data_IF_108228291697
#
_entry.id   IF_108228291697
#
_cell.length_a   1.000
_cell.length_b   1.000
_cell.length_c   1.000
_cell.angle_alpha   90.00
_cell.angle_beta   90.00
_cell.angle_gamma   90.00
#
_symmetry.space_group_name_H-M   'P 1'
#
loop_
_entity.id
_entity.type
_entity.pdbx_description
1 polymer ?
#
# COMPACT_ATOMS: atom_id res chain seq x y z
N UNK A 1 22.72 25.79 -24.67
CA UNK A 1 21.46 24.52 -25.82
C UNK A 1 22.75 24.42 -26.20
N UNK A 2 23.10 22.90 -26.68
CA UNK A 2 24.47 22.48 -27.37
C UNK A 2 24.12 21.72 -28.80
N UNK A 3 24.73 22.09 -29.81
CA UNK A 3 24.11 21.26 -31.20
C UNK A 3 25.10 20.40 -31.03
N UNK A 4 24.22 19.17 -31.86
CA UNK A 4 25.23 17.66 -32.60
C UNK A 4 24.38 17.57 -33.78
N UNK A 5 25.39 17.20 -34.92
CA UNK A 5 25.50 17.62 -35.89
C UNK A 5 24.49 17.18 -37.27
N UNK A 6 23.30 17.19 -37.30
CA UNK A 6 22.06 17.29 -37.99
C UNK A 6 20.50 17.80 -37.43
N UNK A 7 20.98 19.29 -37.41
CA UNK A 7 19.55 20.09 -37.55
C UNK A 7 18.32 19.54 -37.00
N UNK A 8 18.26 19.11 -36.21
CA UNK A 8 16.62 18.60 -35.47
C UNK A 8 16.67 18.62 -34.39
N UNK A 9 15.79 19.91 -33.56
CA UNK A 9 15.56 19.71 -32.25
C UNK A 9 14.66 18.84 -31.61
N UNK A 10 15.17 17.73 -31.18
CA UNK A 10 14.78 16.50 -30.52
C UNK A 10 14.00 17.27 -29.30
N UNK A 11 12.18 16.40 -29.24
CA UNK A 11 11.58 16.68 -28.02
C UNK A 11 12.76 16.34 -26.41
N UNK A 12 11.73 16.85 -25.48
CA UNK A 12 12.38 16.62 -24.09
C UNK A 12 12.31 14.89 -23.86
N UNK A 13 11.35 14.46 -24.17
CA UNK A 13 10.94 12.95 -24.03
C UNK A 13 12.19 11.99 -24.99
N UNK A 14 12.54 12.15 -26.45
CA UNK A 14 13.71 11.90 -26.87
C UNK A 14 14.99 11.40 -26.52
N UNK A 15 15.50 12.73 -25.68
CA UNK A 15 16.53 12.82 -24.99
C UNK A 15 16.98 11.50 -23.99
N UNK A 16 15.85 11.47 -23.51
CA UNK A 16 15.62 10.45 -21.71
C UNK A 16 16.19 8.67 -23.17
N UNK A 17 15.48 8.99 -24.08
CA UNK A 17 15.98 7.16 -24.71
C UNK A 17 17.44 7.29 -25.11
N UNK A 18 17.80 8.35 -26.02
CA UNK A 18 19.27 8.52 -26.51
C UNK A 18 20.15 8.17 -25.72
N UNK A 19 20.14 8.65 -24.44
CA UNK A 19 21.33 7.88 -23.11
C UNK A 19 21.55 6.52 -23.16
N UNK A 20 20.84 5.97 -23.60
CA UNK A 20 20.91 4.56 -23.19
C UNK A 20 21.40 3.40 -24.50
N UNK A 21 22.14 4.09 -24.84
CA UNK A 21 23.32 3.23 -26.37
C UNK A 21 24.55 2.63 -25.71
N UNK A 22 25.14 2.75 -24.06
CA UNK A 22 26.16 2.41 -23.64
C UNK A 22 26.09 2.14 -22.64
N UNK A 23 25.42 0.96 -22.20
CA UNK A 23 25.60 0.41 -20.57
C UNK A 23 26.99 0.53 -19.93
N UNK A 24 27.70 1.11 -18.83
CA UNK A 24 28.14 0.89 -18.93
C UNK A 24 28.40 -0.50 -17.48
N UNK A 25 29.34 -0.89 -17.98
CA UNK A 25 29.08 -2.50 -17.66
C UNK A 25 29.02 -3.06 -15.88
N UNK A 26 28.77 -2.06 -15.62
CA UNK A 26 28.83 -2.03 -13.89
C UNK A 26 27.58 -1.37 -13.08
N UNK A 27 26.68 -0.78 -13.41
CA UNK A 27 25.40 -0.43 -12.94
C UNK A 27 24.31 -1.92 -12.24
N UNK A 28 24.22 -1.23 -11.05
CA UNK A 28 23.31 -2.36 -10.71
C UNK A 28 21.93 -2.56 -11.06
N UNK A 29 21.60 -1.14 -11.90
CA UNK A 29 19.55 -1.03 -12.27
C UNK A 29 20.06 -0.52 -13.26
N UNK A 30 19.39 -0.93 -14.39
CA UNK A 30 19.00 0.60 -15.40
C UNK A 30 18.21 1.55 -15.36
N UNK A 31 17.56 1.95 -14.03
CA UNK A 31 17.12 3.44 -14.02
C UNK A 31 18.54 4.35 -12.78
N UNK A 32 19.45 3.75 -12.65
CA UNK A 32 20.53 3.87 -11.68
C UNK A 32 21.00 4.88 -12.95
N UNK A 33 21.45 4.16 -14.06
CA UNK A 33 21.87 4.98 -15.35
C UNK A 33 20.64 5.86 -16.08
N UNK A 34 19.40 5.61 -16.24
CA UNK A 34 18.80 6.98 -16.15
C UNK A 34 18.93 8.17 -15.36
N UNK A 35 19.25 7.64 -13.96
CA UNK A 35 19.17 8.89 -12.99
C UNK A 35 20.34 9.98 -13.39
N UNK A 36 21.10 8.91 -13.20
CA UNK A 36 22.83 9.12 -13.25
C UNK A 36 22.93 10.29 -15.09
N UNK A 37 22.69 9.43 -15.68
CA UNK A 37 22.64 10.16 -17.46
C UNK A 37 21.98 11.76 -17.05
N UNK A 38 20.89 11.71 -15.91
CA UNK A 38 19.69 12.97 -15.81
C UNK A 38 20.86 13.84 -15.21
N UNK A 39 21.08 13.75 -14.18
CA UNK A 39 21.77 14.45 -13.00
C UNK A 39 22.95 14.83 -14.32
N UNK A 40 23.80 13.77 -14.89
CA UNK A 40 24.84 14.55 -15.47
C UNK A 40 24.12 15.74 -16.90
N UNK A 41 23.67 15.93 -17.15
CA UNK A 41 22.47 16.56 -17.77
C UNK A 41 22.26 17.84 -17.33
N UNK A 42 21.80 17.93 -16.17
CA UNK A 42 21.59 19.04 -15.21
C UNK A 42 23.30 19.81 -14.74
N UNK A 43 23.65 18.66 -14.45
CA UNK A 43 25.39 19.51 -13.80
C UNK A 43 26.02 19.98 -14.89
N UNK A 44 26.18 19.76 -16.96
CA UNK A 44 26.38 19.96 -17.52
C UNK A 44 26.05 21.32 -17.79
N UNK A 45 24.50 22.00 -17.44
CA UNK A 45 23.96 23.01 -17.40
C UNK A 45 24.32 24.10 -16.16
N UNK A 46 24.52 23.66 -15.33
CA UNK A 46 24.94 23.83 -13.85
C UNK A 46 26.00 23.67 -13.01
N UNK A 47 27.22 23.54 -13.10
CA UNK A 47 28.33 22.83 -12.97
C UNK A 47 28.51 23.01 -11.51
N UNK A 48 28.59 24.05 -10.64
CA UNK A 48 28.18 23.97 -9.42
C UNK A 48 27.17 24.00 -8.47
N UNK A 49 26.16 22.73 -9.27
CA UNK A 49 25.05 22.49 -8.41
C UNK A 49 23.66 23.06 -8.77
N UNK A 50 23.01 22.99 -8.66
CA UNK A 50 21.74 23.11 -8.91
C UNK A 50 20.11 22.42 -7.85
N UNK A 51 19.04 23.22 -7.58
CA UNK A 51 17.97 22.87 -6.76
C UNK A 51 17.07 22.14 -7.71
N UNK A 52 16.26 21.07 -7.32
CA UNK A 52 15.37 20.87 -8.23
C UNK A 52 14.43 19.76 -7.06
N UNK A 53 13.06 19.70 -7.69
CA UNK A 53 11.59 19.57 -6.90
C UNK A 53 11.70 17.45 -7.09
N UNK A 54 11.65 16.78 -6.08
CA UNK A 54 11.34 15.59 -5.77
C UNK A 54 9.98 15.34 -6.43
N UNK A 55 9.11 16.29 -6.13
CA UNK A 55 7.79 15.76 -6.15
C UNK A 55 7.10 17.27 -6.64
N UNK A 56 5.47 16.92 -7.35
CA UNK A 56 4.60 18.33 -7.20
C UNK A 56 4.23 18.78 -5.89
N UNK A 57 4.54 20.03 -5.65
CA UNK A 57 4.90 21.27 -4.51
C UNK A 57 4.11 22.49 -4.71
N UNK A 58 2.95 22.61 -3.99
CA UNK A 58 2.62 24.02 -3.79
C UNK A 58 3.46 25.26 -3.80
N UNK A 59 5.17 25.15 -4.26
CA UNK A 59 6.22 26.16 -3.53
C UNK A 59 5.94 27.34 -4.98
N UNK A 60 6.07 28.38 -4.84
CA UNK A 60 6.19 29.65 -5.20
C UNK A 60 7.20 29.43 -7.12
N UNK A 61 8.11 28.90 -6.74
CA UNK A 61 9.04 28.65 -7.99
C UNK A 61 8.56 27.22 -9.01
N UNK A 62 7.88 26.36 -7.97
CA UNK A 62 7.57 25.00 -8.86
C UNK A 62 6.62 25.41 -9.92
N UNK A 63 7.15 24.55 -11.01
CA UNK A 63 6.09 24.90 -12.26
C UNK A 63 6.01 22.96 -12.27
N UNK A 64 4.69 23.07 -13.24
CA UNK A 64 4.20 21.79 -13.59
C UNK A 64 5.18 21.10 -15.03
N UNK A 65 6.15 19.89 -14.09
CA UNK A 65 6.70 19.62 -14.92
C UNK A 65 8.16 19.47 -14.68
N UNK A 66 8.59 20.46 -13.33
CA UNK A 66 9.84 20.91 -12.71
C UNK A 66 10.12 19.87 -11.54
N UNK A 67 9.20 18.74 -11.32
CA UNK A 67 9.84 17.81 -10.51
C UNK A 67 10.53 16.60 -11.06
N UNK A 68 11.03 15.83 -9.63
CA UNK A 68 11.96 14.42 -10.64
C UNK A 68 10.96 13.48 -11.14
N UNK A 69 10.20 13.19 -10.09
CA UNK A 69 8.87 12.33 -10.69
C UNK A 69 8.29 13.02 -11.57
N UNK A 70 7.83 13.86 -11.63
CA UNK A 70 7.37 14.44 -13.63
C UNK A 70 8.27 13.77 -14.24
N UNK A 71 9.00 14.32 -14.59
CA UNK A 71 10.63 13.99 -15.62
C UNK A 71 10.83 13.28 -15.75
N UNK A 72 10.85 12.16 -14.91
CA UNK A 72 11.44 10.39 -15.02
C UNK A 72 10.16 9.47 -14.38
N UNK A 73 9.14 9.96 -14.52
CA UNK A 73 8.00 9.03 -13.45
C UNK A 73 8.22 8.05 -12.60
N UNK A 74 9.08 8.28 -11.85
CA UNK A 74 9.69 7.65 -10.50
C UNK A 74 8.89 8.24 -9.38
N UNK A 75 8.30 7.61 -8.34
CA UNK A 75 8.19 7.70 -7.20
C UNK A 75 9.09 8.22 -6.49
N UNK A 76 9.00 9.53 -5.18
CA UNK A 76 10.13 9.75 -4.12
C UNK A 76 11.19 8.37 -3.65
N UNK A 77 10.06 7.52 -3.52
CA UNK A 77 10.52 5.92 -2.71
C UNK A 77 11.63 5.22 -3.73
N UNK A 78 11.31 5.55 -5.08
CA UNK A 78 11.87 4.80 -6.08
C UNK A 78 13.62 5.67 -6.56
N UNK A 79 13.20 7.11 -6.07
CA UNK A 79 14.35 8.22 -6.53
C UNK A 79 15.13 7.71 -5.29
N UNK A 80 14.61 7.77 -4.31
CA UNK A 80 15.65 7.71 -3.11
C UNK A 80 16.34 6.78 -3.07
N UNK A 81 15.71 5.05 -3.53
CA UNK A 81 16.54 4.01 -3.18
C UNK A 81 17.72 4.03 -4.67
N UNK A 82 17.29 4.60 -5.47
CA UNK A 82 18.23 4.75 -6.44
C UNK A 82 18.93 5.62 -6.54
N UNK A 83 19.04 7.18 -6.06
CA UNK A 83 19.91 7.55 -5.86
C UNK A 83 21.25 7.45 -4.81
N UNK A 84 20.80 6.28 -3.49
CA UNK A 84 21.37 6.41 -2.81
C UNK A 84 22.61 5.20 -3.30
N UNK A 85 21.95 4.61 -4.45
CA UNK A 85 23.52 3.52 -4.93
C UNK A 85 24.12 4.80 -5.78
N UNK A 86 24.49 5.90 -5.83
CA UNK A 86 24.92 6.77 -6.94
C UNK A 86 25.73 8.39 -5.98
N UNK A 87 24.99 8.49 -4.59
CA UNK A 87 24.95 9.58 -4.06
C UNK A 87 24.64 9.29 -2.36
N UNK A 88 24.69 10.55 -1.80
CA UNK A 88 24.70 10.57 -0.39
C UNK A 88 23.94 11.85 -0.20
N UNK A 89 22.79 11.55 0.65
CA UNK A 89 21.35 12.44 1.06
C UNK A 89 21.25 12.89 2.45
N UNK A 90 21.77 14.02 2.45
CA UNK A 90 21.56 14.32 3.93
C UNK A 90 20.29 15.33 4.24
N UNK A 91 19.65 15.37 5.48
CA UNK A 91 18.57 15.91 5.47
C UNK A 91 18.65 17.16 5.79
N UNK A 92 19.27 18.17 5.81
CA UNK A 92 19.67 19.06 6.20
C UNK A 92 20.81 19.96 5.40
N UNK A 93 20.97 20.84 4.87
CA UNK A 93 22.09 21.96 4.58
C UNK A 93 22.95 22.23 5.44
N UNK A 94 22.81 21.99 6.82
CA UNK A 94 23.93 22.20 8.12
C UNK A 94 24.49 21.01 8.20
N UNK A 95 23.93 19.75 8.18
CA UNK A 95 24.34 18.70 8.18
C UNK A 95 25.66 18.24 6.95
N UNK A 96 25.19 18.67 5.69
CA UNK A 96 25.95 18.33 4.79
C UNK A 96 27.63 19.71 4.89
N UNK A 97 27.59 20.70 5.79
CA UNK A 97 28.43 21.36 5.59
C UNK A 97 29.19 20.76 7.03
N UNK A 98 29.01 20.40 7.97
CA UNK A 98 29.20 19.86 9.18
C UNK A 98 30.04 18.44 8.82
N UNK A 99 29.74 17.90 7.73
CA UNK A 99 30.47 16.31 6.91
C UNK A 99 31.71 16.50 6.92
N UNK A 100 32.55 15.69 7.59
CA UNK A 100 33.91 15.84 7.15
C UNK A 100 34.62 15.08 6.11
N UNK A 101 33.53 13.88 5.49
CA UNK A 101 33.40 13.52 3.50
C UNK A 101 32.19 13.56 3.24
N UNK A 102 31.97 14.97 2.81
CA UNK A 102 30.85 15.36 1.61
C UNK A 102 30.03 14.28 1.35
N UNK A 103 30.76 13.17 0.26
CA UNK A 103 30.21 12.26 -0.47
C UNK A 103 30.39 11.03 -0.03
N UNK A 104 31.58 10.59 0.71
CA UNK A 104 30.95 9.28 1.42
C UNK A 104 31.86 8.02 0.04
N UNK A 105 32.81 8.81 -0.84
CA UNK A 105 33.07 7.93 -1.75
C UNK A 105 32.20 7.67 -3.04
N UNK A 106 31.26 8.61 -2.88
CA UNK A 106 30.07 8.59 -4.12
C UNK A 106 30.03 9.61 -5.46
N UNK A 107 29.72 9.95 -5.92
CA UNK A 107 29.76 10.83 -7.05
C UNK A 107 28.90 12.24 -6.86
N UNK A 108 27.91 11.81 -6.13
CA UNK A 108 27.06 13.23 -6.15
C UNK A 108 26.43 12.58 -4.86
N UNK A 109 25.96 14.58 -4.11
CA UNK A 109 25.23 14.66 -2.51
C UNK A 109 24.33 15.85 -2.73
N UNK A 110 23.08 15.24 -2.67
CA UNK A 110 22.06 16.05 -2.08
C UNK A 110 21.73 16.53 -0.60
N UNK A 111 20.96 17.88 -0.55
CA UNK A 111 20.70 18.33 0.35
C UNK A 111 19.55 19.15 0.85
N UNK A 112 18.56 19.12 1.99
CA UNK A 112 17.42 19.67 1.43
C UNK A 112 17.63 21.21 2.36
N UNK A 113 17.51 22.14 1.51
CA UNK A 113 17.39 23.22 2.39
C UNK A 113 16.07 23.75 3.19
N UNK A 114 16.00 23.70 4.15
CA UNK A 114 14.73 24.13 4.57
C UNK A 114 14.77 25.45 4.66
N UNK A 115 15.19 26.20 4.78
CA UNK A 115 14.86 27.85 4.71
C UNK A 115 14.42 27.97 2.76
N UNK A 116 15.04 27.70 2.03
CA UNK A 116 14.00 28.31 0.62
C UNK A 116 13.15 26.42 0.30
N UNK A 117 12.88 25.54 1.01
CA UNK A 117 12.01 24.07 1.05
C UNK A 117 12.47 23.86 -0.39
N UNK A 118 13.64 23.64 -0.24
CA UNK A 118 14.30 23.07 -1.76
C UNK A 118 15.09 22.00 -1.89
N UNK A 119 15.56 20.89 -2.64
CA UNK A 119 16.53 20.20 -2.66
C UNK A 119 17.62 20.51 -3.53
N UNK A 120 18.67 20.59 -3.19
CA UNK A 120 19.92 20.82 -3.79
C UNK A 120 20.71 19.71 -4.28
N UNK A 121 21.36 19.44 -5.26
CA UNK A 121 22.36 18.63 -5.82
C UNK A 121 23.75 18.84 -5.81
N UNK A 122 24.52 18.13 -5.58
CA UNK A 122 26.56 18.99 -5.97
C UNK A 122 26.91 17.85 -6.37
N UNK A 123 27.96 17.66 -7.22
CA UNK A 123 28.59 16.89 -7.27
C UNK A 123 30.16 17.04 -7.30
N UNK A 124 30.48 15.64 -6.64
CA UNK A 124 31.90 15.58 -6.59
C UNK A 124 32.93 15.61 -7.58
N UNK A 125 33.88 16.94 -7.62
CA UNK A 125 34.80 17.19 -8.27
C UNK A 125 35.86 16.42 -8.80
N UNK A 126 36.20 15.79 -7.31
CA UNK A 126 37.66 15.13 -7.68
C UNK A 126 37.33 13.58 -8.60
N UNK A 127 36.35 13.07 -7.65
CA UNK A 127 35.94 12.18 -8.98
C UNK A 127 35.25 11.73 -9.78
N UNK A 128 35.15 13.29 -10.56
CA UNK A 128 34.34 13.62 -12.00
C UNK A 128 36.18 13.60 -12.38
N UNK A 129 36.96 14.35 -12.02
CA UNK A 129 38.25 14.34 -12.33
C UNK A 129 39.29 13.02 -12.62
N UNK A 130 38.89 12.39 -11.54
CA UNK A 130 39.64 10.78 -11.85
C UNK A 130 38.75 9.93 -13.16
N UNK A 131 37.54 9.97 -12.91
CA UNK A 131 36.40 9.80 -14.13
C UNK A 131 36.79 9.81 -15.41
N UNK A 132 37.06 11.28 -15.71
CA UNK A 132 37.65 11.65 -17.25
C UNK A 132 38.80 11.22 -17.04
N UNK A 133 39.80 10.99 -16.45
CA UNK A 133 41.52 10.62 -16.36
C UNK A 133 41.40 9.44 -17.22
N UNK A 134 40.48 8.39 -16.55
CA UNK A 134 40.06 6.81 -16.80
C UNK A 134 39.74 7.07 -18.13
N UNK A 135 38.40 7.80 -18.40
CA UNK A 135 37.89 8.00 -19.90
C UNK A 135 38.91 8.28 -20.94
N UNK A 136 39.49 8.91 -20.65
CA UNK A 136 41.01 9.70 -21.65
C UNK A 136 41.99 8.40 -21.72
N UNK A 137 42.20 7.92 -20.97
CA UNK A 137 43.35 6.94 -20.90
C UNK A 137 42.94 5.62 -21.77
N UNK A 138 41.60 5.63 -21.83
CA UNK A 138 40.89 4.48 -22.66
C UNK A 138 40.60 4.67 -23.72
N UNK A 139 40.73 6.42 -24.51
CA UNK A 139 40.32 6.79 -25.70
C UNK A 139 41.65 7.04 -26.15
N UNK A 140 42.89 6.71 -25.55
CA UNK A 140 43.84 6.62 -26.20
C UNK A 140 44.40 5.65 -26.23
N UNK A 141 44.23 4.49 -25.68
CA UNK A 141 44.38 3.43 -26.26
C UNK A 141 43.33 2.99 -27.03
N UNK A 142 42.35 2.82 -27.53
CA UNK A 142 41.61 2.52 -28.30
C UNK A 142 42.15 3.03 -29.80
N UNK A 143 42.69 4.33 -29.67
CA UNK A 143 43.91 4.91 -30.90
C UNK A 143 44.44 3.82 -31.84
N UNK A 144 45.00 2.78 -30.86
CA UNK A 144 45.93 2.08 -31.54
C UNK A 144 45.30 0.75 -32.49
N UNK A 145 43.84 1.08 -32.44
CA UNK A 145 43.11 -0.44 -32.53
C UNK A 145 42.51 -0.22 -34.35
N UNK A 146 42.70 0.91 -34.98
CA UNK A 146 42.43 1.26 -36.38
C UNK A 146 42.94 1.32 -37.25
N UNK A 147 42.99 0.15 -38.45
CA UNK A 147 43.56 0.24 -39.38
C UNK A 147 43.33 1.56 -40.38
N UNK A 148 44.50 2.59 -40.61
CA UNK A 148 43.96 3.13 -42.03
C UNK A 148 44.12 3.38 -42.81
N UNK A 149 42.59 3.28 -43.65
CA UNK A 149 42.29 3.52 -44.83
C UNK A 149 41.39 4.90 -45.20
N UNK A 150 42.46 5.87 -45.40
CA UNK A 150 41.91 7.40 -46.09
C UNK A 150 41.28 7.20 -47.12
N UNK A 151 40.60 7.70 -47.19
CA UNK A 151 39.94 8.54 -48.49
C UNK A 151 38.98 10.11 -48.31
N UNK A 152 39.93 11.15 -48.80
CA UNK A 152 39.46 12.27 -48.96
C UNK A 152 38.26 12.83 -50.37
N UNK A 153 37.17 13.31 -50.11
CA UNK A 153 36.72 14.59 -50.59
C UNK A 153 34.98 14.52 -50.69
N UNK A 154 35.40 16.01 -50.36
CA UNK A 154 34.19 17.12 -50.81
C UNK A 154 32.88 16.80 -51.18
N UNK A 155 31.61 17.40 -50.67
CA UNK A 155 30.29 17.49 -50.95
C UNK A 155 29.76 18.76 -52.28
N UNK A 156 29.10 18.61 -52.31
CA UNK A 156 27.65 19.29 -52.88
C UNK A 156 27.65 18.81 -54.66
N UNK A 157 26.25 19.42 -54.72
CA UNK A 157 24.73 19.19 -54.56
C UNK A 157 24.05 18.15 -55.71
N UNK A 158 23.34 17.81 -55.92
CA UNK A 158 22.36 17.35 -56.63
C UNK A 158 20.48 17.31 -56.34
N UNK A 159 19.83 18.16 -56.21
CA UNK A 159 18.43 18.09 -56.01
C UNK A 159 18.02 17.40 -57.23
N UNK A 160 17.25 16.82 -57.20
CA UNK A 160 15.57 16.91 -58.43
C UNK A 160 14.83 15.53 -57.98
N UNK A 161 13.90 15.44 -57.42
CA UNK A 161 12.47 14.51 -58.36
C UNK A 161 12.42 13.61 -58.59
N UNK A 162 11.60 12.36 -58.40
CA UNK A 162 10.67 11.63 -59.13
C UNK A 162 9.26 11.29 -58.08
N UNK A 163 8.58 11.02 -58.52
CA UNK A 163 7.29 10.59 -57.89
C UNK A 163 7.06 9.11 -58.39
N UNK A 164 5.86 8.35 -57.82
CA UNK A 164 4.94 7.28 -58.20
C UNK A 164 5.68 5.72 -57.40
N UNK A 165 4.59 5.46 -56.59
CA UNK A 165 3.15 4.11 -56.99
C UNK A 165 4.17 2.97 -57.43
N UNK A 166 3.75 1.56 -56.29
CA UNK A 166 2.74 1.33 -55.93
C UNK A 166 2.53 0.11 -55.13
N UNK A 167 1.70 -0.15 -54.21
CA UNK A 167 0.99 -1.65 -53.76
C UNK A 167 2.08 -2.75 -53.78
N UNK A 168 1.84 -3.31 -52.61
CA UNK A 168 1.76 -4.67 -52.32
C UNK A 168 1.15 -5.21 -50.88
N UNK A 169 0.15 -5.41 -50.88
CA UNK A 169 -0.44 -6.23 -49.84
C UNK A 169 0.05 -7.00 -48.47
N UNK A 170 -1.10 -6.83 -47.47
CA UNK A 170 -1.11 -7.68 -46.14
C UNK A 170 -0.16 -8.36 -45.49
N UNK A 171 -0.37 -7.86 -44.00
CA UNK A 171 -1.00 -9.04 -43.70
C UNK A 171 -0.97 -8.38 -41.77
N UNK A 172 -2.20 -8.39 -41.48
CA UNK A 172 -2.68 -8.15 -39.68
C UNK A 172 -1.91 -8.93 -38.76
N UNK A 173 -1.15 -8.74 -37.91
CA UNK A 173 -1.48 -9.85 -36.73
C UNK A 173 -1.22 -8.68 -35.52
N UNK A 174 -2.30 -8.95 -35.04
CA UNK A 174 -3.15 -8.95 -33.96
C UNK A 174 -2.34 -9.36 -32.98
N UNK A 175 -1.16 -8.75 -32.29
CA UNK A 175 -0.34 -9.22 -30.77
C UNK A 175 -0.56 -8.25 -29.89
N UNK A 176 -1.71 -8.03 -29.18
CA UNK A 176 -2.12 -8.26 -27.95
C UNK A 176 -0.83 -8.28 -26.67
N UNK A 177 0.07 -7.20 -26.31
CA UNK A 177 0.81 -8.08 -25.32
C UNK A 177 0.60 -7.32 -24.16
N UNK A 178 0.18 -7.95 -23.09
CA UNK A 178 0.18 -7.64 -22.12
C UNK A 178 1.99 -7.45 -21.56
N UNK A 179 2.09 -6.62 -20.98
CA UNK A 179 3.00 -7.14 -19.63
C UNK A 179 2.70 -6.08 -18.83
N UNK A 180 2.02 -6.19 -17.94
CA UNK A 180 1.90 -5.87 -16.32
C UNK A 180 3.25 -6.33 -15.63
N UNK A 181 4.12 -5.17 -15.11
CA UNK A 181 4.79 -5.38 -13.59
C UNK A 181 4.86 -6.91 -13.03
N UNK A 182 6.24 -7.25 -12.90
CA UNK A 182 6.57 -7.66 -11.45
C UNK A 182 8.42 -7.83 -11.94
N UNK A 183 9.42 -7.38 -10.95
CA UNK A 183 9.93 -8.06 -10.33
C UNK A 183 11.09 -7.15 -9.61
N UNK A 184 10.87 -6.91 -8.66
CA UNK A 184 11.68 -6.41 -6.81
C UNK A 184 11.75 -7.40 -5.76
N UNK A 185 12.60 -8.41 -6.11
CA UNK A 185 12.94 -9.19 -4.88
C UNK A 185 13.99 -7.86 -4.16
N UNK A 186 13.37 -7.99 -2.95
CA UNK A 186 14.49 -7.35 -2.01
C UNK A 186 15.47 -8.70 -1.65
N UNK A 187 16.78 -7.96 -1.18
CA UNK A 187 17.59 -9.02 -0.44
C UNK A 187 18.67 -7.78 -0.25
N UNK A 188 18.80 -7.62 1.86
CA UNK A 188 19.69 -6.35 2.02
C UNK A 188 20.12 -7.18 3.57
N UNK A 189 21.45 -7.48 2.73
CA UNK A 189 22.09 -7.84 4.42
C UNK A 189 21.91 -7.53 5.65
N UNK A 190 21.73 -7.88 6.75
CA UNK A 190 23.14 -7.99 7.79
C UNK A 190 23.23 -8.61 8.92
N UNK A 191 24.52 -9.68 8.90
CA UNK A 191 24.64 -10.21 10.73
C UNK A 191 25.22 -11.41 10.45
N UNK A 192 26.53 -11.61 11.02
CA UNK A 192 27.07 -12.89 11.14
C UNK A 192 27.36 -13.72 12.21
N UNK A 193 27.33 -14.97 12.55
CA UNK A 193 28.58 -16.05 13.15
C UNK A 193 28.00 -16.99 12.94
N UNK A 194 29.47 -17.89 12.48
CA UNK A 194 30.32 -19.10 13.01
C UNK A 194 29.45 -20.09 13.04
N UNK A 195 29.78 -21.55 12.23
CA UNK A 195 28.99 -22.84 12.94
C UNK A 195 29.06 -23.37 10.75
N UNK A 196 30.25 -24.37 11.02
CA UNK A 196 29.75 -25.88 9.59
C UNK A 196 28.64 -26.34 10.08
N UNK A 197 28.59 -26.99 9.04
CA UNK A 197 28.98 -28.03 8.34
C UNK A 197 28.60 -28.16 6.63
N UNK A 198 29.57 -29.18 5.76
CA UNK A 198 29.58 -29.32 4.12
C UNK A 198 28.35 -30.45 4.88
N UNK A 199 27.31 -30.53 3.86
CA UNK A 199 26.56 -32.25 3.25
C UNK A 199 26.66 -32.21 1.84
N UNK A 200 26.90 -32.56 0.81
CA UNK A 200 27.59 -32.79 -0.23
C UNK A 200 25.90 -33.80 -1.12
N UNK A 201 24.88 -33.35 -1.89
CA UNK A 201 24.80 -34.66 -3.08
C UNK A 201 23.38 -34.40 -3.38
N UNK A 202 23.42 -34.99 -4.49
CA UNK A 202 22.03 -35.64 -5.43
C UNK A 202 20.83 -34.69 -5.68
N UNK A 203 21.18 -34.33 -7.23
CA UNK A 203 20.05 -34.17 -8.30
C UNK A 203 19.08 -35.74 -7.97
N UNK A 204 17.77 -35.64 -7.98
CA UNK A 204 16.68 -36.35 -8.31
C UNK A 204 15.50 -35.72 -8.71
N UNK A 205 15.81 -35.32 -9.75
CA UNK A 205 14.30 -34.87 -10.33
C UNK A 205 13.21 -35.90 -10.32
N UNK A 206 11.89 -35.90 -10.19
CA UNK A 206 10.63 -36.60 -10.76
C UNK A 206 9.52 -36.15 -11.85
N UNK A 207 9.73 -35.77 -12.74
CA UNK A 207 9.17 -37.10 -13.25
C UNK A 207 7.36 -36.72 -12.99
N UNK A 208 6.77 -36.10 -13.73
CA UNK A 208 5.36 -35.72 -14.22
C UNK A 208 4.13 -36.16 -13.27
N UNK A 209 3.70 -35.37 -12.06
CA UNK A 209 2.40 -35.33 -11.77
C UNK A 209 1.53 -34.76 -12.41
N UNK A 210 0.09 -34.87 -12.54
CA UNK A 210 -1.38 -34.12 -12.35
C UNK A 210 -1.38 -32.70 -12.13
N UNK A 211 -1.88 -31.89 -13.21
CA UNK A 211 -2.37 -30.44 -13.00
C UNK A 211 -3.89 -30.41 -12.44
N UNK A 212 -4.40 -31.28 -12.36
CA UNK A 212 -5.69 -31.35 -11.41
C UNK A 212 -5.25 -31.06 -9.80
N UNK A 213 -4.47 -31.06 -9.22
CA UNK A 213 -4.21 -30.74 -8.01
C UNK A 213 -3.54 -29.70 -7.64
N UNK A 214 -3.24 -28.63 -8.21
CA UNK A 214 -2.94 -27.28 -8.31
C UNK A 214 -4.00 -26.43 -7.97
N UNK A 215 -5.01 -26.56 -8.25
CA UNK A 215 -6.14 -25.53 -8.30
C UNK A 215 -6.57 -25.61 -6.63
N UNK A 216 -7.14 -26.45 -6.28
CA UNK A 216 -7.50 -26.72 -5.18
C UNK A 216 -6.60 -25.91 -3.48
N UNK A 217 -5.37 -26.06 -3.38
CA UNK A 217 -4.33 -25.17 -2.60
C UNK A 217 -4.10 -23.71 -3.08
N UNK A 218 -4.84 -23.06 -4.17
CA UNK A 218 -4.79 -21.83 -4.55
C UNK A 218 -6.44 -21.26 -3.97
N UNK A 219 -6.93 -22.08 -3.72
CA UNK A 219 -8.57 -21.52 -2.89
C UNK A 219 -8.70 -21.48 -1.30
N UNK A 220 -7.77 -22.47 -0.82
CA UNK A 220 -7.51 -22.52 0.51
C UNK A 220 -6.77 -21.72 1.05
N UNK A 221 -5.63 -21.78 0.22
CA UNK A 221 -4.97 -20.26 0.63
C UNK A 221 -5.48 -19.15 0.57
N UNK A 222 -6.34 -18.67 -0.23
CA UNK A 222 -7.32 -17.77 -0.24
C UNK A 222 -8.17 -17.31 0.52
N UNK A 223 -9.14 -18.86 0.82
CA UNK A 223 -10.21 -18.91 2.47
C UNK A 223 -9.04 -18.59 3.63
N UNK A 224 -7.55 -19.16 3.99
CA UNK A 224 -7.42 -18.63 5.25
C UNK A 224 -6.66 -17.35 5.35
N UNK A 225 -5.97 -16.51 4.01
CA UNK A 225 -6.00 -15.38 3.83
C UNK A 225 -7.31 -14.24 4.37
N UNK A 226 -8.56 -15.17 3.84
CA UNK A 226 -9.77 -14.17 4.13
C UNK A 226 -10.30 -14.41 5.53
N UNK A 227 -10.13 -15.11 6.58
CA UNK A 227 -10.02 -15.09 7.55
C UNK A 227 -9.33 -14.85 8.55
N UNK A 228 -8.18 -14.41 7.92
CA UNK A 228 -7.04 -13.93 8.97
C UNK A 228 -7.55 -12.40 8.95
N UNK A 229 -7.86 -11.82 7.83
CA UNK A 229 -8.35 -10.39 7.48
C UNK A 229 -9.68 -10.53 8.28
N UNK A 230 -10.88 -10.94 8.29
CA UNK A 230 -11.95 -10.95 9.24
C UNK A 230 -11.58 -10.90 10.68
N UNK A 231 -10.78 -11.72 10.76
CA UNK A 231 -10.15 -11.45 12.67
C UNK A 231 -9.61 -10.18 12.73
N UNK A 232 -8.73 -9.88 11.97
CA UNK A 232 -8.11 -8.25 11.89
C UNK A 232 -9.05 -7.71 12.06
N UNK A 233 -10.12 -7.63 11.48
CA UNK A 233 -10.92 -6.77 11.05
C UNK A 233 -12.35 -6.73 12.68
N UNK A 234 -12.57 -7.77 12.88
CA UNK A 234 -13.35 -8.13 13.91
C UNK A 234 -12.11 -6.92 15.35
N UNK A 235 -11.01 -7.66 15.39
CA UNK A 235 -10.30 -7.51 17.14
C UNK A 235 -9.48 -5.89 16.95
N UNK A 236 -8.96 -5.55 15.75
CA UNK A 236 -8.73 -3.79 15.60
C UNK A 236 -9.16 -3.06 14.79
N UNK A 237 -10.12 -3.79 14.05
CA UNK A 237 -11.30 -2.70 13.06
C UNK A 237 -10.52 -2.62 11.92
N UNK A 238 -11.10 -1.68 10.87
CA UNK A 238 -11.48 -1.39 8.95
C UNK A 238 -9.19 -2.37 8.80
N UNK A 239 -9.30 -2.75 8.25
CA UNK A 239 -7.84 -3.29 7.50
C UNK A 239 -7.92 -1.96 5.99
N UNK A 240 -6.25 -1.32 6.30
CA UNK A 240 -6.46 -0.76 4.90
C UNK A 240 -6.69 -1.43 3.89
N UNK A 241 -7.13 -2.40 3.43
CA UNK A 241 -6.90 -3.52 2.22
C UNK A 241 -7.98 -4.19 2.06
N UNK A 242 -9.26 -3.36 1.07
CA UNK A 242 -10.41 -3.68 0.93
C UNK A 242 -10.44 -4.62 0.17
N UNK A 243 -8.77 -5.39 -0.66
CA UNK A 243 -9.14 -6.75 -1.47
C UNK A 243 -7.55 -7.48 -1.09
N UNK A 244 -7.91 -8.43 -1.04
CA UNK A 244 -6.29 -9.10 -0.46
C UNK A 244 -5.81 -9.26 -2.08
N UNK A 245 -4.64 -8.86 -2.27
CA UNK A 245 -3.62 -9.06 -3.38
C UNK A 245 -3.41 -10.41 -3.47
N UNK A 246 -2.62 -11.45 -4.61
CA UNK A 246 -2.25 -12.05 -4.48
C UNK A 246 -0.79 -12.74 -3.63
N UNK A 247 0.05 -11.58 -3.77
CA UNK A 247 1.04 -11.51 -2.73
C UNK A 247 1.20 -11.39 -1.47
N UNK A 248 -0.26 -10.40 -1.16
CA UNK A 248 -0.29 -10.87 0.41
C UNK A 248 -0.84 -11.93 0.97
N UNK A 249 -1.94 -12.78 -0.06
CA UNK A 249 -2.35 -14.08 0.48
C UNK A 249 -1.71 -14.82 0.42
N UNK A 250 0.03 -14.94 -0.07
CA UNK A 250 1.34 -15.94 -0.09
C UNK A 250 1.51 -15.33 1.30
N UNK A 251 1.99 -14.10 1.85
CA UNK A 251 2.93 -13.30 2.75
C UNK A 251 1.91 -14.12 4.27
N UNK A 252 0.36 -13.90 4.03
CA UNK A 252 -0.50 -14.06 5.57
C UNK A 252 -0.72 -16.01 5.42
N UNK A 253 -0.39 -17.07 4.20
CA UNK A 253 -0.46 -18.21 4.64
C UNK A 253 0.36 -18.18 4.98
N UNK A 254 2.07 -17.83 4.27
CA UNK A 254 3.16 -17.90 4.94
C UNK A 254 3.42 -17.73 6.78
N UNK A 255 2.90 -16.43 6.86
CA UNK A 255 3.10 -16.00 8.55
C UNK A 255 2.15 -17.05 9.11
N UNK A 256 1.21 -17.72 8.66
CA UNK A 256 0.08 -18.39 9.35
C UNK A 256 0.60 -19.67 9.69
N UNK A 257 1.25 -20.08 8.49
CA UNK A 257 2.08 -21.49 9.05
C UNK A 257 3.52 -21.15 9.65
N UNK A 258 4.56 -20.39 9.62
CA UNK A 258 5.11 -20.15 10.05
C UNK A 258 5.31 -19.62 11.26
N UNK A 259 4.86 -18.73 11.85
CA UNK A 259 4.59 -18.41 12.75
C UNK A 259 3.39 -18.35 13.80
N UNK A 260 2.45 -18.76 13.26
CA UNK A 260 1.17 -18.81 14.14
C UNK A 260 0.97 -20.32 13.91
N UNK A 261 1.89 -21.11 13.62
CA UNK A 261 1.49 -22.63 13.49
C UNK A 261 0.35 -23.32 12.96
N UNK A 262 -0.25 -22.97 12.08
CA UNK A 262 -1.45 -22.85 11.49
C UNK A 262 -2.82 -22.95 12.46
N UNK A 263 -2.71 -22.09 13.19
CA UNK A 263 -3.62 -21.53 14.47
C UNK A 263 -4.49 -20.16 14.42
N UNK A 264 -5.32 -20.61 14.31
CA UNK A 264 -6.33 -18.80 14.09
C UNK A 264 -6.75 -18.07 15.70
N UNK A 265 -6.26 -19.27 16.49
CA UNK A 265 -6.60 -18.53 18.35
C UNK A 265 -5.03 -17.65 17.98
N UNK A 266 -4.18 -18.40 17.72
CA UNK A 266 -2.73 -17.75 17.78
C UNK A 266 -2.85 -16.04 17.22
N UNK A 267 -2.96 -16.26 15.87
CA UNK A 267 -3.54 -15.03 15.51
C UNK A 267 -4.40 -14.40 16.11
N UNK A 268 -5.47 -14.66 16.64
CA UNK A 268 -6.85 -13.40 17.52
C UNK A 268 -5.85 -13.28 18.40
N UNK A 269 -5.06 -13.80 19.22
CA UNK A 269 -4.36 -13.48 20.55
C UNK A 269 -3.20 -12.60 20.55
N UNK A 270 -2.59 -13.18 19.15
CA UNK A 270 -1.78 -11.44 18.73
C UNK A 270 -2.48 -10.42 18.23
N UNK A 271 -3.48 -10.30 17.63
CA UNK A 271 -4.57 -9.77 17.17
C UNK A 271 -4.79 -8.50 18.27
N UNK A 272 -5.49 -9.53 19.51
CA UNK A 272 -5.93 -8.87 21.15
C UNK A 272 -4.58 -7.71 21.58
N UNK A 273 -3.30 -8.77 21.69
CA UNK A 273 -2.23 -7.81 22.24
C UNK A 273 -2.04 -6.72 21.87
N UNK A 274 -1.66 -6.82 20.20
CA UNK A 274 -1.88 -5.25 19.24
C UNK A 274 -3.10 -4.38 19.65
N UNK A 275 -4.69 -4.51 19.51
CA UNK A 275 -5.25 -4.05 19.99
C UNK A 275 -5.44 -3.19 21.09
N UNK A 276 -4.85 -3.83 22.30
CA UNK A 276 -4.44 -3.85 23.60
C UNK A 276 -2.98 -2.54 23.67
N UNK A 277 -2.86 -1.80 23.24
CA UNK A 277 -1.48 -0.77 23.26
C UNK A 277 -1.96 0.35 22.38
N UNK A 278 -2.09 1.18 23.44
CA UNK A 278 -2.69 2.56 22.63
C UNK A 278 -1.66 3.44 21.75
N UNK A 279 -0.46 2.57 21.70
CA UNK A 279 0.37 3.12 20.72
C UNK A 279 0.43 2.54 19.46
N UNK A 280 0.42 1.09 19.20
CA UNK A 280 0.19 0.66 18.12
C UNK A 280 -1.28 0.57 17.48
N UNK A 281 -2.67 1.56 18.44
CA UNK A 281 -3.68 1.49 17.96
C UNK A 281 -3.33 3.23 17.53
N UNK A 282 -2.52 3.84 17.46
CA UNK A 282 -2.55 5.26 17.17
C UNK A 282 -3.18 6.59 17.93
N UNK A 283 -3.11 5.82 19.22
CA UNK A 283 -4.42 6.55 20.28
C UNK A 283 -2.60 7.46 20.98
N UNK A 284 -1.16 7.18 20.78
CA UNK A 284 -0.39 7.62 21.74
C UNK A 284 -0.28 9.01 21.26
N UNK A 285 0.17 10.18 22.28
CA UNK A 285 0.53 11.44 22.07
C UNK A 285 1.46 11.93 20.89
N UNK A 286 1.71 11.30 20.25
CA UNK A 286 2.70 11.20 19.05
C UNK A 286 2.08 11.13 17.60
N UNK A 287 1.95 12.28 16.98
CA UNK A 287 1.37 12.07 15.92
C UNK A 287 1.99 11.48 14.10
N UNK A 288 2.98 10.90 14.92
CA UNK A 288 3.99 10.50 13.93
C UNK A 288 4.23 9.06 13.98
N UNK A 289 2.67 8.39 14.36
CA UNK A 289 2.50 6.71 14.74
C UNK A 289 0.99 6.77 14.24
N UNK A 290 0.57 6.02 13.57
CA UNK A 290 -0.91 6.20 12.99
C UNK A 290 -1.15 4.52 13.45
N UNK A 291 -2.31 4.44 13.25
CA UNK A 291 -2.50 2.72 13.58
C UNK A 291 -2.18 1.60 12.98
N UNK A 292 -1.83 0.48 13.01
CA UNK A 292 -1.03 -0.65 12.85
C UNK A 292 -1.69 -0.90 11.71
N UNK A 293 -0.95 -1.34 10.70
CA UNK A 293 -1.37 -2.26 9.69
C UNK A 293 -1.21 -3.48 9.44
N UNK A 294 -1.98 -4.59 8.84
CA UNK A 294 -2.10 -5.55 8.54
C UNK A 294 -1.09 -6.03 7.98
N UNK A 295 -0.80 -5.86 6.85
CA UNK A 295 0.83 -5.68 6.22
C UNK A 295 2.36 -5.39 7.03
N UNK A 296 2.13 -4.51 7.79
CA UNK A 296 3.22 -4.50 8.90
C UNK A 296 3.22 -5.43 9.96
N UNK A 297 1.84 -6.33 10.95
CA UNK A 297 2.15 -6.88 11.67
C UNK A 297 2.19 -8.55 11.19
N UNK A 298 2.01 -8.92 10.23
CA UNK A 298 2.48 -9.84 9.16
C UNK A 298 4.25 -10.29 9.59
N UNK A 299 4.54 -9.30 9.24
CA UNK A 299 6.35 -9.21 9.60
C UNK A 299 6.70 -9.61 10.28
N UNK A 300 7.73 -10.70 10.39
CA UNK A 300 8.52 -11.50 11.59
C UNK A 300 9.42 -11.10 12.27
N UNK A 301 9.65 -9.83 11.89
CA UNK A 301 10.55 -8.73 13.19
C UNK A 301 9.55 -7.72 13.74
N UNK A 302 8.31 -7.43 13.15
CA UNK A 302 7.42 -6.72 13.70
C UNK A 302 6.72 -7.83 14.86
N UNK A 303 5.97 -9.21 14.59
CA UNK A 303 5.93 -10.04 15.43
C UNK A 303 6.95 -9.99 16.75
N UNK A 304 8.18 -10.16 16.35
CA UNK A 304 9.16 -10.84 17.32
C UNK A 304 9.49 -9.40 18.45
N UNK A 305 9.87 -8.12 17.78
CA UNK A 305 9.21 -7.31 19.04
C UNK A 305 8.25 -7.13 19.63
N UNK A 306 7.00 -7.45 19.32
CA UNK A 306 5.41 -7.29 19.98
C UNK A 306 5.93 -8.62 21.16
N UNK A 307 6.37 -9.57 20.81
CA UNK A 307 6.63 -10.49 22.01
C UNK A 307 7.67 -10.04 22.75
N UNK A 308 8.29 -9.59 22.46
CA UNK A 308 9.94 -9.01 23.05
C UNK A 308 9.59 -7.88 24.08
N UNK A 309 7.85 -7.26 23.76
CA UNK A 309 7.99 -6.20 25.13
C UNK A 309 7.97 -4.77 24.40
N UNK A 310 8.67 -4.71 23.33
CA UNK A 310 9.07 -3.59 22.92
C UNK A 310 8.01 -2.03 23.00
N UNK A 311 6.90 -2.42 23.06
CA UNK A 311 5.47 -1.55 23.03
C UNK A 311 5.01 -2.05 24.31
N UNK A 312 4.53 -0.53 24.75
CA UNK A 312 3.41 -0.68 25.89
C UNK A 312 2.05 -1.34 25.46
N UNK A 313 1.81 -2.73 25.86
CA UNK A 313 1.07 -3.69 25.87
C UNK A 313 -0.25 -3.70 27.21
N UNK A 314 -1.45 -3.75 27.04
CA UNK A 314 -2.03 -3.12 28.04
C UNK A 314 -2.62 -1.97 28.57
N UNK A 315 -1.89 -0.67 27.78
CA UNK A 315 -2.13 0.29 28.57
C UNK A 315 -3.64 0.80 27.53
N UNK A 316 -4.27 0.44 26.78
CA UNK A 316 -5.83 0.33 26.12
C UNK A 316 -6.55 0.14 27.07
N UNK A 317 -7.47 0.35 27.82
CA UNK A 317 -8.75 -0.10 28.13
C UNK A 317 -9.43 0.20 26.72
N UNK A 318 -9.68 -0.73 26.13
CA UNK A 318 -10.67 -0.81 25.01
C UNK A 318 -11.85 -0.24 25.56
N UNK A 319 -12.42 1.09 25.55
CA UNK A 319 -14.03 1.02 25.54
C UNK A 319 -14.78 -0.02 25.09
N UNK A 320 -14.87 -1.36 25.69
CA UNK A 320 -15.98 -2.35 25.28
C UNK A 320 -17.16 -1.71 25.47
N UNK A 321 -17.87 -0.87 24.34
CA UNK A 321 -19.17 -0.48 24.61
C UNK A 321 -20.12 -1.25 25.44
N UNK A 322 -19.84 -2.39 26.72
CA UNK A 322 -20.01 -2.23 27.50
C UNK A 322 -19.02 -1.79 28.26
N UNK A 323 -19.05 -0.84 29.03
CA UNK A 323 -19.23 -0.32 30.62
C UNK A 323 -19.86 -1.37 30.99
N UNK A 324 -18.50 -2.20 31.96
CA UNK A 324 -19.05 -2.85 32.94
C UNK A 324 -19.78 -2.36 33.98
N UNK A 325 -21.03 -2.28 33.89
CA UNK A 325 -21.90 -1.87 34.78
C UNK A 325 -22.19 -2.57 35.62
N UNK A 326 -21.77 -2.54 36.88
CA UNK A 326 -22.35 -3.09 38.10
C UNK A 326 -23.06 -4.01 37.78
N UNK A 327 -23.75 -5.34 38.33
CA UNK A 327 -24.75 -5.59 37.76
C UNK A 327 -25.75 -5.08 38.58
N UNK A 328 -26.35 -4.31 39.76
CA UNK A 328 -27.09 -3.48 39.99
C UNK A 328 -27.78 -2.20 38.99
N UNK A 329 -25.93 -1.52 38.40
CA UNK A 329 -26.67 -0.36 38.05
C UNK A 329 -27.19 -1.08 36.37
N UNK A 330 -26.64 -2.11 35.91
CA UNK A 330 -27.52 -3.15 34.67
C UNK A 330 -28.74 -3.12 34.76
N UNK A 331 -29.21 -4.00 36.07
CA UNK A 331 -30.53 -3.77 36.48
C UNK A 331 -31.48 -2.60 36.10
N UNK A 332 -30.96 -1.38 37.15
CA UNK A 332 -31.34 -0.03 36.90
C UNK A 332 -31.72 0.21 35.72
N UNK A 333 -30.47 0.12 34.27
CA UNK A 333 -30.62 0.32 33.61
C UNK A 333 -31.55 -0.18 32.55
N UNK A 334 -31.54 -1.62 32.62
CA UNK A 334 -33.06 -2.56 32.63
C UNK A 334 -34.56 -1.52 33.07
N UNK A 335 -35.04 -1.52 34.30
CA UNK A 335 -36.01 -1.01 34.60
C UNK A 335 -36.06 0.69 34.21
N UNK A 336 -34.95 1.16 34.13
CA UNK A 336 -35.48 2.67 33.73
C UNK A 336 -35.92 2.59 32.28
N UNK A 337 -35.25 1.58 30.92
CA UNK A 337 -35.65 1.40 30.23
C UNK A 337 -36.87 0.82 29.64
N UNK A 338 -37.28 0.15 30.68
CA UNK A 338 -38.85 -0.91 30.62
C UNK A 338 -39.83 0.51 31.33
N UNK A 339 -39.53 1.67 31.75
CA UNK A 339 -40.38 2.97 32.25
C UNK A 339 -39.95 3.58 31.29
N UNK A 340 -39.08 4.01 30.24
CA UNK A 340 -38.90 4.73 28.97
C UNK A 340 -40.13 3.98 28.20
N UNK A 341 -39.93 2.62 27.87
CA UNK A 341 -41.05 2.14 26.79
C UNK A 341 -42.08 2.16 27.43
N UNK A 342 -43.12 2.36 28.58
CA UNK A 342 -44.07 2.16 29.27
C UNK A 342 -44.41 4.01 29.46
N UNK A 343 -43.72 4.55 29.26
CA UNK A 343 -44.08 6.21 29.13
C UNK A 343 -44.01 7.02 27.58
N UNK A 344 -43.44 5.57 26.45
CA UNK A 344 -43.83 6.23 25.08
C UNK A 344 -45.08 6.41 24.10
N UNK A 345 -44.90 7.33 23.48
CA UNK A 345 -46.13 7.28 22.73
C UNK A 345 -46.38 5.88 21.72
N UNK A 346 -45.29 5.31 22.16
CA UNK A 346 -45.44 4.28 20.95
C UNK A 346 -47.16 3.15 20.84
N UNK A 347 -47.21 2.35 19.88
CA UNK A 347 -48.34 1.77 19.89
C UNK A 347 -47.98 0.40 21.28
N UNK A 348 -49.17 0.31 21.72
CA UNK A 348 -49.17 -0.66 23.51
C UNK A 348 -48.70 -1.85 22.93
N UNK A 349 -49.54 -2.51 21.90
CA UNK A 349 -48.56 -3.63 21.50
C UNK A 349 -47.37 -3.97 21.07
N UNK A 350 -46.76 -2.89 20.22
CA UNK A 350 -45.44 -2.56 19.91
C UNK A 350 -44.61 -2.93 21.36
N UNK A 351 -45.27 -1.89 22.39
CA UNK A 351 -44.58 -1.62 23.27
C UNK A 351 -44.31 -3.36 24.32
N UNK A 352 -45.59 -3.66 24.44
CA UNK A 352 -45.57 -4.94 24.69
C UNK A 352 -44.45 -6.13 23.83
N UNK A 353 -44.32 -5.82 22.97
CA UNK A 353 -43.41 -6.50 22.04
C UNK A 353 -42.01 -6.43 22.55
N UNK A 354 -41.30 -5.16 22.47
CA UNK A 354 -40.59 -4.43 22.96
C UNK A 354 -40.03 -4.56 24.47
N UNK A 355 -40.86 -4.81 25.56
CA UNK A 355 -40.86 -5.18 26.60
C UNK A 355 -40.32 -6.69 26.58
N UNK A 356 -40.90 -8.01 26.10
CA UNK A 356 -40.27 -8.85 25.65
C UNK A 356 -38.90 -8.86 24.80
N UNK A 357 -38.71 -8.36 24.13
CA UNK A 357 -37.27 -8.14 23.34
C UNK A 357 -36.56 -7.92 24.50
N UNK A 358 -36.41 -7.29 25.40
CA UNK A 358 -35.37 -6.48 26.36
C UNK A 358 -34.70 -8.41 27.05
N UNK A 359 -36.10 -8.78 27.22
CA UNK A 359 -35.65 -10.16 28.04
C UNK A 359 -34.83 -10.73 27.16
N UNK A 360 -35.07 -10.86 25.70
CA UNK A 360 -34.12 -11.40 25.44
C UNK A 360 -33.17 -11.73 24.65
N UNK A 361 -32.95 -9.90 24.11
CA UNK A 361 -31.65 -9.28 23.00
C UNK A 361 -31.37 -8.43 24.26
N UNK A 362 -31.92 -7.93 25.36
CA UNK A 362 -31.35 -6.97 26.33
C UNK A 362 -31.84 -5.48 26.05
N UNK A 363 -31.81 -4.82 26.95
CA UNK A 363 -32.12 -3.59 26.92
C UNK A 363 -31.49 -2.47 25.78
N UNK A 364 -30.03 -2.68 25.91
CA UNK A 364 -29.30 -2.06 24.73
C UNK A 364 -29.87 -1.98 23.27
N UNK A 365 -30.12 -3.20 22.80
CA UNK A 365 -30.22 -3.40 21.49
C UNK A 365 -31.35 -3.31 21.49
N UNK A 366 -32.71 -3.25 22.50
CA UNK A 366 -33.78 -2.57 21.76
C UNK A 366 -33.76 -0.96 22.06
N UNK A 367 -32.93 -0.69 23.08
CA UNK A 367 -32.39 1.00 23.15
C UNK A 367 -32.54 1.51 21.69
N UNK A 368 -31.22 1.41 20.90
CA UNK A 368 -30.16 1.85 20.01
C UNK A 368 -31.13 1.38 18.44
N UNK A 369 -32.09 -0.38 18.38
CA UNK A 369 -32.22 -0.94 17.55
C UNK A 369 -33.63 -0.91 16.86
N UNK A 370 -34.28 -1.16 18.69
CA UNK A 370 -36.11 -1.31 18.35
C UNK A 370 -36.71 0.03 18.73
N UNK A 371 -36.28 0.56 19.60
CA UNK A 371 -36.87 1.05 20.22
C UNK A 371 -37.06 3.06 18.95
N UNK A 372 -36.64 2.71 17.92
CA UNK A 372 -36.92 4.22 17.08
C UNK A 372 -38.32 3.91 16.14
N UNK A 373 -38.26 2.46 16.55
CA UNK A 373 -39.57 1.52 15.16
C UNK A 373 -40.24 1.93 15.47
N UNK A 374 -41.63 2.33 14.86
CA UNK A 374 -43.29 2.17 14.65
C UNK A 374 -44.05 1.34 13.92
N UNK A 375 -44.79 1.13 14.84
CA UNK A 375 -45.83 -0.23 14.38
C UNK A 375 -46.66 0.79 13.17
N UNK A 376 -46.54 0.26 11.76
CA UNK A 376 -47.29 0.97 11.06
C UNK A 376 -48.65 0.36 10.50
N UNK A 377 -48.57 -1.23 10.64
CA UNK A 377 -49.84 -2.23 10.64
C UNK A 377 -49.97 -3.14 10.90
N UNK A 378 -50.56 -3.86 11.76
CA UNK A 378 -50.92 -5.36 12.60
C UNK A 378 -52.07 -5.58 12.21
N UNK A 379 -52.07 -7.08 11.44
CA UNK A 379 -53.07 -8.23 11.14
C UNK A 379 -52.55 -9.38 11.88
N UNK A 380 -53.58 -10.16 11.66
CA UNK A 380 -53.78 -11.34 12.62
C UNK A 380 -52.63 -12.22 11.92
N UNK A 381 -52.25 -11.88 10.84
CA UNK A 381 -51.17 -12.46 9.79
C UNK A 381 -50.14 -11.69 9.48
N UNK A 382 -50.04 -10.82 9.27
CA UNK A 382 -48.88 -9.69 8.92
C UNK A 382 -48.81 -8.59 9.77
N UNK A 383 -47.55 -8.43 10.63
CA UNK A 383 -46.84 -6.96 10.82
C UNK A 383 -46.01 -6.42 10.29
N UNK A 384 -46.28 -4.77 10.01
CA UNK A 384 -45.56 -4.11 9.51
C UNK A 384 -44.70 -3.34 10.25
N UNK A 385 -43.18 -2.78 10.52
CA UNK A 385 -43.04 -2.21 11.19
C UNK A 385 -41.60 -1.11 10.00
N UNK A 386 -41.78 0.39 10.82
CA UNK A 386 -41.27 1.55 10.00
C UNK A 386 -39.76 1.60 10.42
N UNK A 387 -38.51 1.51 10.03
CA UNK A 387 -37.55 1.66 10.79
C UNK A 387 -37.18 3.35 9.75
N UNK A 388 -36.60 4.18 10.43
CA UNK A 388 -36.07 5.75 10.49
C UNK A 388 -34.65 5.65 9.26
N UNK A 389 -34.73 4.62 8.61
CA UNK A 389 -33.18 4.66 7.80
C UNK A 389 -33.27 3.09 7.04
N UNK A 390 -32.60 2.96 5.80
CA UNK A 390 -32.48 1.25 5.20
C UNK A 390 -31.65 0.76 5.99
N UNK A 391 -30.45 1.40 6.16
CA UNK A 391 -29.43 0.86 7.49
C UNK A 391 -29.90 -0.17 8.33
N UNK A 392 -30.71 0.73 9.13
CA UNK A 392 -31.65 0.00 10.37
C UNK A 392 -32.53 -1.12 10.19
N UNK A 393 -33.01 -0.58 8.78
CA UNK A 393 -33.84 -1.90 8.34
C UNK A 393 -33.38 -3.14 8.10
N UNK A 394 -32.44 -3.05 7.53
CA UNK A 394 -31.40 -4.49 6.50
C UNK A 394 -30.30 -4.90 7.89
N UNK A 395 -30.43 -4.20 8.51
CA UNK A 395 -29.76 -4.89 9.53
C UNK A 395 -30.51 -5.30 11.02
N UNK A 396 -31.53 -4.99 11.12
CA UNK A 396 -32.38 -5.13 11.82
C UNK A 396 -33.28 -6.94 11.20
N UNK A 397 -33.56 -6.76 9.77
CA UNK A 397 -33.94 -7.77 9.21
C UNK A 397 -32.87 -8.94 9.43
N UNK A 398 -31.76 -8.58 9.05
CA UNK A 398 -30.49 -9.78 9.47
C UNK A 398 -30.22 -10.44 10.30
N UNK A 399 -30.51 -9.61 11.66
CA UNK A 399 -30.05 -10.08 13.03
C UNK A 399 -30.95 -10.10 14.27
N UNK A 400 -31.71 -9.44 14.28
CA UNK A 400 -33.24 -9.38 15.16
C UNK A 400 -34.23 -10.11 14.48
N UNK A 401 -34.98 -10.60 13.49
CA UNK A 401 -36.01 -10.82 12.60
C UNK A 401 -36.93 -11.92 13.21
N UNK A 402 -36.16 -13.09 13.53
CA UNK A 402 -36.50 -14.31 14.22
C UNK A 402 -36.93 -13.85 15.74
N UNK A 403 -36.44 -12.95 16.76
CA UNK A 403 -36.58 -13.06 17.93
C UNK A 403 -37.99 -11.56 17.94
N UNK A 404 -37.99 -10.83 16.82
CA UNK A 404 -39.04 -10.43 16.78
C UNK A 404 -40.54 -11.10 16.46
N UNK A 405 -40.70 -11.95 15.63
CA UNK A 405 -41.36 -13.00 15.24
C UNK A 405 -41.77 -13.59 16.55
N UNK A 406 -41.11 -14.13 17.31
CA UNK A 406 -41.22 -14.90 18.13
C UNK A 406 -41.76 -14.08 19.43
N UNK A 407 -41.46 -13.19 19.62
CA UNK A 407 -41.72 -12.12 20.61
C UNK A 407 -43.70 -11.92 20.43
N UNK A 408 -43.83 -11.66 19.23
CA UNK A 408 -45.26 -11.68 18.92
C UNK A 408 -45.80 -12.68 18.85
N UNK A 409 -45.58 -13.58 18.46
CA UNK A 409 -46.25 -15.36 18.33
C UNK A 409 -46.47 -15.60 19.79
N UNK A 410 -45.60 -15.25 20.59
CA UNK A 410 -46.30 -15.03 22.38
C UNK A 410 -47.16 -14.36 22.90
N UNK A 411 -47.29 -13.15 22.31
CA UNK A 411 -48.31 -11.96 22.39
C UNK A 411 -49.62 -12.90 21.95
N UNK A 412 -49.80 -14.20 21.46
CA UNK A 412 -51.15 -14.70 21.30
C UNK A 412 -51.92 -14.47 20.24
N UNK A 413 -50.96 -13.56 19.22
CA UNK A 413 -52.03 -13.47 17.97
C UNK A 413 -51.67 -14.10 16.36
N UNK A 414 -51.63 -15.37 16.91
CA UNK A 414 -51.85 -16.34 15.50
C UNK A 414 -50.14 -16.32 14.87
N UNK A 415 -50.02 -17.16 13.79
CA UNK A 415 -48.75 -17.69 13.36
C UNK A 415 -48.40 -16.36 12.44
N UNK A 416 -47.82 -15.55 12.81
CA UNK A 416 -47.43 -14.12 12.00
C UNK A 416 -46.41 -14.90 10.98
N UNK A 417 -46.95 -15.03 9.98
CA UNK A 417 -46.84 -15.69 8.72
C UNK A 417 -45.47 -14.71 7.53
N UNK A 418 -46.17 -13.50 8.10
CA UNK A 418 -44.83 -12.05 7.36
C UNK A 418 -45.03 -10.93 7.67
N UNK A 419 -43.57 -10.63 8.68
CA UNK A 419 -43.19 -9.30 9.01
C UNK A 419 -42.18 -8.99 8.30
N UNK A 420 -42.70 -8.02 7.64
CA UNK A 420 -42.06 -6.77 6.81
C UNK A 420 -41.75 -5.63 7.76
N UNK A 421 -40.39 -4.87 7.44
CA UNK A 421 -40.14 -3.86 8.01
C UNK A 421 -39.73 -2.87 6.46
N UNK A 422 -40.43 -1.83 7.13
CA UNK A 422 -40.04 -0.68 5.46
C UNK A 422 -39.24 0.43 6.57
N UNK A 423 -38.17 1.28 5.57
CA UNK A 423 -38.22 2.25 5.88
C UNK A 423 -38.65 3.74 5.43
N UNK A 424 -38.62 5.09 6.46
CA UNK A 424 -38.99 5.83 5.92
C UNK A 424 -38.53 6.61 5.32
N UNK A 425 -39.20 6.63 3.63
CA UNK A 425 -38.50 6.98 2.80
C UNK A 425 -38.50 9.21 3.83
N UNK A 426 -37.10 9.34 3.74
CA UNK A 426 -36.34 10.77 3.91
C UNK A 426 -35.85 11.26 2.16
#
# INVERSE_FOLDING_TARGET
MSYLSKGRLCPKKTFVILCYRAPKTNLRSPLVGMLQGQLNYWFSKKPQGFYKFLEPCKHPLYKQGDSWSEELGLSRRVFNSTFDAIGVRYKTKTEFMKAKDKFQGKLYASYHDRKKNQTFFVRNPELLQQAKKSSESYKSSLKHLEPESEISKKSEPLNQKIKAEEKRGLSTSNCRSRNDTNSRSYAGNSGGTIGGEKNTSKNTSPSSLSAASFSSTTEEKKKIANEMKNIWNEEIGEAEVSHLTSTLISRLNTTYTTVFKSSFGEWRTYCRKIASSKFLMGEGRSKTFQKVWITWAIKPESYERIQAGEFTLGDRVKENNQKILSPHEELQAQEDMKRELITSSHDPVWIQACLRLCERVGHKLVKEWLYPLNLVKMNSTEVELQAPNLFMRDWIHKNLIQDIKASFHELGRGTIQQLRITASSS
#
